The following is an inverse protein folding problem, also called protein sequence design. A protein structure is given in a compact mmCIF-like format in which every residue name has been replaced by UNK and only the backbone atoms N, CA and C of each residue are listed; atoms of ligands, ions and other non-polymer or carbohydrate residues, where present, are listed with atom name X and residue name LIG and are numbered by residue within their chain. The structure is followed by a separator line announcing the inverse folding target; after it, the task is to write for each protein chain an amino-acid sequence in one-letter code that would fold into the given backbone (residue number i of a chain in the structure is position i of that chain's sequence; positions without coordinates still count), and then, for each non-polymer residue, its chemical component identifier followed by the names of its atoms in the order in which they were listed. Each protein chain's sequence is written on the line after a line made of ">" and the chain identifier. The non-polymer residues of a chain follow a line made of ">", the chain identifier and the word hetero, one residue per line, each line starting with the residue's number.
data_IF_547947920458
#
_entry.id   IF_547947920458
#
_cell.length_a   1.000
_cell.length_b   1.000
_cell.length_c   1.000
_cell.angle_alpha   90.00
_cell.angle_beta   90.00
_cell.angle_gamma   90.00
#
_symmetry.space_group_name_H-M   'P 1'
#
loop_
_entity.id
_entity.type
_entity.pdbx_description
1 polymer ?
#
# COMPACT_ATOMS: atom_id res chain seq x y z
N UNK A 1 -44.85 6.31 -5.23
CA UNK A 1 -43.30 7.19 -5.43
C UNK A 1 -42.32 6.77 -4.02
N UNK A 2 -43.05 6.62 -2.95
CA UNK A 2 -42.16 6.46 -1.60
C UNK A 2 -41.57 5.01 -1.79
N UNK A 3 -41.82 4.08 -2.06
CA UNK A 3 -40.75 2.85 -2.39
C UNK A 3 -39.47 3.26 -3.25
N UNK A 4 -39.44 4.08 -4.27
CA UNK A 4 -38.15 4.26 -4.82
C UNK A 4 -37.74 5.50 -4.56
N UNK A 5 -38.29 6.36 -3.68
CA UNK A 5 -37.10 7.11 -2.32
C UNK A 5 -36.29 6.12 -1.58
N UNK A 6 -36.84 5.16 -0.97
CA UNK A 6 -36.25 4.22 -0.17
C UNK A 6 -35.07 3.45 -0.51
N UNK A 7 -35.65 3.01 -1.59
CA UNK A 7 -34.29 2.20 -2.99
C UNK A 7 -33.27 3.15 -2.49
N UNK A 8 -33.30 4.44 -3.53
CA UNK A 8 -32.50 5.32 -3.81
C UNK A 8 -31.50 5.89 -2.47
N UNK A 9 -32.33 5.75 -1.42
CA UNK A 9 -31.65 5.64 0.08
C UNK A 9 -30.61 5.33 -0.28
N UNK A 10 -31.27 3.74 0.08
CA UNK A 10 -29.88 2.35 0.15
C UNK A 10 -29.46 2.16 -0.46
N UNK A 11 -29.14 2.49 -1.87
CA UNK A 11 -28.73 2.39 -2.79
C UNK A 11 -26.99 3.75 -2.57
N UNK A 12 -27.63 4.78 -2.59
CA UNK A 12 -26.49 5.87 -1.97
C UNK A 12 -25.38 5.71 -0.77
N UNK A 13 -26.28 4.85 0.39
CA UNK A 13 -25.43 4.54 2.19
C UNK A 13 -24.35 3.21 0.88
N UNK A 14 -25.33 2.71 0.42
CA UNK A 14 -24.37 1.30 -0.09
C UNK A 14 -23.25 1.33 -1.11
N UNK A 15 -23.28 2.40 -1.82
CA UNK A 15 -22.63 2.73 -2.44
C UNK A 15 -21.39 3.57 -1.50
N UNK A 16 -21.90 4.47 -0.88
CA UNK A 16 -21.00 5.17 0.03
C UNK A 16 -19.90 4.62 0.84
N UNK A 17 -20.59 3.36 1.60
CA UNK A 17 -19.83 2.30 2.24
C UNK A 17 -19.10 1.82 1.39
N UNK A 18 -18.92 1.43 0.10
CA UNK A 18 -18.43 1.04 -0.47
C UNK A 18 -16.72 1.65 -0.93
N UNK A 19 -17.30 3.10 -1.21
CA UNK A 19 -16.07 4.30 -1.61
C UNK A 19 -15.53 4.18 -0.07
N UNK A 20 -15.93 3.97 0.34
CA UNK A 20 -14.82 4.49 2.05
C UNK A 20 -14.39 3.37 2.11
N UNK A 21 -14.89 2.09 2.19
CA UNK A 21 -13.62 0.69 2.36
C UNK A 21 -12.96 0.78 1.81
N UNK A 22 -13.13 1.28 0.11
CA UNK A 22 -12.12 0.74 -0.62
C UNK A 22 -11.42 2.15 -0.64
N UNK A 23 -11.35 3.19 -0.27
CA UNK A 23 -10.47 4.56 0.38
C UNK A 23 -9.84 3.50 1.29
N UNK A 24 -10.13 3.74 2.90
CA UNK A 24 -9.66 2.47 3.85
C UNK A 24 -8.56 1.50 3.18
N UNK A 25 -9.08 0.91 2.34
CA UNK A 25 -8.08 -0.38 2.25
C UNK A 25 -6.78 -0.08 0.98
N UNK A 26 -7.00 1.12 0.07
CA UNK A 26 -5.46 1.49 -0.05
C UNK A 26 -5.08 2.03 0.59
N UNK A 27 -5.30 2.46 1.43
CA UNK A 27 -4.42 3.85 2.46
C UNK A 27 -3.96 2.92 3.67
N UNK A 28 -4.43 1.20 4.24
CA UNK A 28 -3.89 0.12 4.71
C UNK A 28 -2.90 -0.31 4.14
N UNK A 29 -3.10 -0.54 2.19
CA UNK A 29 -1.56 -1.19 1.75
C UNK A 29 -0.47 -0.30 1.38
N UNK A 30 -0.85 1.07 1.11
CA UNK A 30 0.70 1.85 1.50
C UNK A 30 0.93 1.49 2.45
N UNK A 31 0.45 2.12 4.49
CA UNK A 31 1.04 2.17 5.42
C UNK A 31 1.68 0.66 5.58
N UNK A 32 1.45 -0.53 5.27
CA UNK A 32 1.90 -2.02 4.94
C UNK A 32 3.64 -1.64 4.03
N UNK A 33 3.03 -1.12 3.06
CA UNK A 33 4.72 -0.64 2.14
C UNK A 33 5.52 0.05 3.22
N UNK A 34 5.15 1.61 3.74
CA UNK A 34 5.70 2.17 4.32
C UNK A 34 6.77 1.31 5.25
N UNK A 35 5.74 0.66 6.08
CA UNK A 35 6.44 -0.34 7.00
C UNK A 35 7.49 -1.53 7.09
N UNK A 36 7.03 -2.12 5.67
CA UNK A 36 8.40 -3.11 4.95
C UNK A 36 8.96 -2.00 4.56
N UNK A 37 9.19 -1.10 4.04
CA UNK A 37 10.38 -0.15 3.60
C UNK A 37 11.22 -0.05 4.38
N UNK A 38 10.41 0.85 5.59
CA UNK A 38 11.18 1.43 6.98
C UNK A 38 12.03 0.05 8.01
N UNK A 39 11.20 -1.13 8.10
CA UNK A 39 11.95 -2.68 8.33
C UNK A 39 13.17 -2.99 7.18
N UNK A 40 13.12 -2.66 6.33
CA UNK A 40 14.15 -3.22 5.34
C UNK A 40 15.29 -2.14 5.28
N UNK A 41 15.28 -0.76 5.49
CA UNK A 41 16.21 -0.09 5.98
C UNK A 41 16.79 -0.10 7.52
N UNK A 42 16.21 -0.18 8.34
CA UNK A 42 16.02 -1.12 9.65
C UNK A 42 17.17 -2.45 9.66
N UNK A 43 16.97 -3.46 8.51
CA UNK A 43 17.74 -4.69 8.14
C UNK A 43 18.52 -4.51 7.73
N UNK A 44 18.67 -3.78 6.82
CA UNK A 44 20.21 -3.07 5.83
C UNK A 44 21.10 -2.36 6.79
N UNK A 45 21.03 -1.77 7.82
CA UNK A 45 21.98 -1.00 8.97
C UNK A 45 22.69 -1.91 9.37
N UNK A 46 21.95 -3.27 10.17
CA UNK A 46 22.35 -4.32 10.93
C UNK A 46 22.49 -5.50 10.14
N UNK A 47 22.84 -5.64 8.99
CA UNK A 47 23.24 -6.45 7.90
C UNK A 47 22.20 -7.81 8.38
N UNK A 48 21.23 -7.44 8.30
CA UNK A 48 20.09 -8.70 9.24
C UNK A 48 19.15 -9.36 8.14
N UNK A 49 18.92 -10.80 8.16
CA UNK A 49 18.18 -10.96 6.52
C UNK A 49 16.95 -10.71 6.93
N UNK A 50 16.07 -10.05 5.58
CA UNK A 50 14.77 -9.83 5.57
C UNK A 50 13.89 -10.53 5.47
N UNK A 51 13.40 -11.29 6.50
CA UNK A 51 12.62 -12.65 6.20
C UNK A 51 11.42 -12.51 6.06
N UNK A 52 11.06 -11.11 6.74
CA UNK A 52 9.79 -10.88 6.86
C UNK A 52 9.22 -10.56 4.99
N UNK A 53 9.69 -9.91 4.60
CA UNK A 53 9.56 -9.44 3.27
C UNK A 53 9.51 -10.81 2.38
N UNK A 54 10.38 -11.55 2.23
CA UNK A 54 9.96 -13.32 1.87
C UNK A 54 8.70 -13.85 2.16
N UNK A 55 8.14 -14.01 3.45
CA UNK A 55 7.26 -14.66 3.59
C UNK A 55 6.28 -13.79 2.94
N UNK A 56 6.27 -12.62 2.83
CA UNK A 56 5.49 -11.88 2.42
C UNK A 56 5.35 -11.79 1.11
N UNK A 57 6.55 -12.00 0.08
CA UNK A 57 6.81 -12.51 -1.92
C UNK A 57 5.63 -13.84 -1.62
N UNK A 58 5.94 -14.76 -0.55
CA UNK A 58 5.50 -16.00 -1.09
C UNK A 58 4.37 -16.10 -0.75
N UNK A 59 3.61 -15.71 0.50
CA UNK A 59 2.03 -15.32 0.38
C UNK A 59 1.08 -14.88 -0.51
N UNK A 60 2.04 -13.54 -1.00
CA UNK A 60 1.18 -12.94 -2.70
C UNK A 60 1.58 -13.70 -3.63
N UNK A 61 2.49 -14.26 -3.86
CA UNK A 61 2.85 -15.42 -5.06
C UNK A 61 1.87 -17.00 -5.15
N UNK A 62 1.73 -17.19 -3.69
CA UNK A 62 0.98 -18.07 -3.65
C UNK A 62 -0.76 -18.26 -3.17
N UNK A 63 -1.06 -17.25 -3.01
CA UNK A 63 -2.20 -16.74 -2.55
C UNK A 63 -3.23 -16.53 -3.87
N UNK A 64 -4.05 -17.52 -4.08
CA UNK A 64 -4.91 -16.39 -5.36
C UNK A 64 -6.15 -15.80 -4.85
N UNK A 65 -5.45 -14.78 -3.82
CA UNK A 65 -6.37 -13.41 -3.73
C UNK A 65 -6.26 -12.81 -4.80
N UNK A 66 -7.34 -12.24 -4.84
CA UNK A 66 -7.20 -10.50 -6.00
C UNK A 66 -6.85 -9.27 -5.12
N UNK A 67 -5.06 -9.95 -5.15
CA UNK A 67 -4.32 -8.88 -4.70
C UNK A 67 -4.59 -7.87 -5.86
N UNK A 68 -4.39 -6.95 -5.58
CA UNK A 68 -4.30 -5.71 -6.31
C UNK A 68 -3.07 -5.40 -7.37
N UNK A 69 -2.91 -5.46 -8.59
CA UNK A 69 -1.40 -5.70 -9.23
C UNK A 69 -0.48 -4.78 -8.81
N UNK A 70 -1.00 -3.60 -8.70
CA UNK A 70 0.10 -2.71 -8.61
C UNK A 70 0.60 -3.13 -7.13
N UNK A 71 -0.17 -3.41 -5.82
CA UNK A 71 0.22 -3.78 -4.68
C UNK A 71 1.39 -5.22 -5.00
N UNK A 72 0.96 -6.13 -5.79
CA UNK A 72 1.54 -6.94 -5.64
C UNK A 72 2.92 -6.60 -6.79
N UNK A 73 3.16 -5.72 -7.80
CA UNK A 73 4.49 -4.94 -8.42
C UNK A 73 5.09 -4.49 -7.55
N UNK A 74 4.57 -3.59 -6.49
CA UNK A 74 5.29 -2.50 -5.86
C UNK A 74 6.26 -3.78 -4.77
N UNK A 75 5.59 -4.84 -4.30
CA UNK A 75 6.40 -5.88 -3.34
C UNK A 75 7.78 -6.81 -4.43
N UNK A 76 7.13 -7.45 -5.56
CA UNK A 76 8.23 -8.06 -6.51
C UNK A 76 9.21 -7.23 -6.89
N UNK A 77 9.09 -5.52 -6.79
CA UNK A 77 10.34 -4.70 -7.23
C UNK A 77 11.15 -4.79 -6.10
N UNK A 78 10.43 -4.75 -4.65
CA UNK A 78 11.06 -4.82 -3.31
C UNK A 78 11.96 -5.55 -3.46
N UNK A 79 11.33 -6.77 -3.37
CA UNK A 79 12.38 -8.06 -3.11
C UNK A 79 12.97 -8.23 -4.08
N UNK A 80 12.91 -8.55 -5.62
CA UNK A 80 14.17 -8.19 -6.75
C UNK A 80 15.26 -7.03 -6.29
N UNK A 81 15.00 -6.13 -5.78
CA UNK A 81 16.25 -5.28 -5.55
C UNK A 81 16.89 -5.73 -4.36
N UNK A 82 16.49 -6.94 -2.87
CA UNK A 82 16.65 -7.03 -1.87
C UNK A 82 17.75 -8.39 -2.39
N UNK A 83 17.50 -8.91 -3.32
CA UNK A 83 17.94 -10.42 -3.76
C UNK A 83 19.32 -9.70 -4.28
N UNK A 84 19.07 -8.93 -5.47
CA UNK A 84 20.49 -8.56 -5.86
C UNK A 84 21.38 -7.57 -4.96
N UNK A 85 20.74 -7.23 -4.00
CA UNK A 85 21.69 -6.65 -2.68
C UNK A 85 22.26 -8.02 -1.95
N UNK A 86 21.54 -9.02 -1.52
CA UNK A 86 22.42 -10.68 -1.02
C UNK A 86 23.26 -11.14 -1.93
N UNK A 87 23.39 -10.70 -3.20
CA UNK A 87 23.66 -11.75 -4.11
C UNK A 87 25.07 -11.00 -4.50
N UNK A 88 25.47 -9.75 -3.93
CA UNK A 88 26.21 -8.76 -4.26
C UNK A 88 26.56 -7.84 -5.56
N UNK A 89 25.44 -8.25 -6.05
CA UNK A 89 24.79 -7.22 -7.63
C UNK A 89 24.99 -5.57 -7.13
N UNK A 90 24.37 -5.15 -6.26
CA UNK A 90 23.80 -3.80 -6.02
C UNK A 90 24.71 -3.96 -4.38
N UNK A 91 25.52 -2.55 -4.83
CA UNK A 91 25.82 -2.31 -3.14
C UNK A 91 25.05 -1.85 -2.05
N UNK A 92 25.95 -1.94 -0.41
CA UNK A 92 24.74 -1.57 0.62
C UNK A 92 24.20 0.19 0.19
N UNK A 93 24.87 1.21 0.02
CA UNK A 93 24.45 2.38 -0.18
C UNK A 93 23.55 2.23 -1.16
N UNK A 94 23.45 1.67 -2.42
CA UNK A 94 22.48 1.88 -3.56
C UNK A 94 21.39 1.25 -3.26
N UNK A 95 21.49 -0.07 -2.69
CA UNK A 95 20.16 -0.58 -2.00
C UNK A 95 19.51 0.32 -1.03
N UNK A 96 20.17 1.06 0.26
CA UNK A 96 19.90 2.16 1.19
C UNK A 96 19.42 3.20 0.59
N UNK A 97 19.52 3.72 -0.84
CA UNK A 97 19.77 4.82 -1.29
C UNK A 97 18.02 4.48 -2.24
N UNK A 98 17.64 3.44 -2.76
CA UNK A 98 16.32 2.91 -3.21
C UNK A 98 15.56 2.81 -2.40
N UNK A 99 15.96 1.86 -1.12
CA UNK A 99 14.27 2.66 0.06
C UNK A 99 14.20 3.32 0.06
N UNK A 100 15.42 4.89 0.42
CA UNK A 100 14.73 5.17 0.76
C UNK A 100 13.83 6.36 -0.17
N UNK A 101 14.33 6.33 -1.39
CA UNK A 101 13.68 7.34 -2.22
C UNK A 101 12.08 6.29 -2.23
N UNK A 102 11.83 4.85 -2.45
CA UNK A 102 10.67 4.42 -2.03
C UNK A 102 9.67 5.19 -1.07
N UNK A 103 10.26 5.17 -0.03
CA UNK A 103 9.74 5.60 1.23
C UNK A 103 9.23 6.96 1.36
N UNK A 104 9.68 7.73 0.83
CA UNK A 104 9.65 9.29 0.16
C UNK A 104 8.39 9.12 -0.67
N UNK A 105 7.86 8.12 -1.53
CA UNK A 105 7.42 8.02 -2.83
C UNK A 105 5.74 7.69 -1.97
N UNK A 106 6.10 5.97 -1.10
CA UNK A 106 5.10 5.55 -0.56
C UNK A 106 4.33 6.35 0.55
N UNK A 107 5.00 7.23 1.28
CA UNK A 107 4.88 8.82 2.39
C UNK A 107 3.84 10.06 1.65
N UNK A 108 4.73 10.21 0.47
CA UNK A 108 3.66 11.26 -0.47
C UNK A 108 2.57 10.66 -1.07
N UNK A 109 2.44 9.65 -1.48
CA UNK A 109 1.07 8.48 -1.77
C UNK A 109 0.12 8.39 -1.03
N UNK A 110 0.42 8.05 0.81
CA UNK A 110 -0.06 8.31 1.30
C UNK A 110 -0.80 9.10 1.50
N UNK A 111 -0.29 10.35 1.78
CA UNK A 111 -0.44 11.77 2.23
C UNK A 111 -1.79 12.06 1.27
N UNK A 112 -1.63 11.95 -0.40
CA UNK A 112 -2.52 12.46 -1.14
C UNK A 112 -3.81 11.58 -1.03
N UNK A 113 -4.22 10.25 -0.80
CA UNK A 113 -4.70 9.67 -0.43
C UNK A 113 -5.14 9.76 0.72
N UNK A 114 -5.07 10.17 2.07
CA UNK A 114 -5.26 10.78 2.97
C UNK A 114 -6.26 11.96 2.74
N UNK A 115 -5.58 13.22 2.06
CA UNK A 115 -6.10 14.49 2.10
C UNK A 115 -7.18 13.82 1.03
N UNK A 116 -7.34 13.03 -0.22
CA UNK A 116 -8.35 12.84 -0.92
C UNK A 116 -9.85 12.09 -0.46
N UNK A 117 -9.01 11.24 0.68
CA UNK A 117 -10.58 10.98 1.28
C UNK A 117 -10.70 12.30 2.63
N UNK A 118 -9.90 13.08 3.39
CA UNK A 118 -10.49 14.01 3.65
C UNK A 118 -11.53 15.35 3.19
N UNK A 119 -10.58 15.12 2.12
CA UNK A 119 -11.66 16.24 0.91
C UNK A 119 -13.02 15.34 0.48
N UNK A 120 -13.11 13.97 0.56
CA UNK A 120 -14.58 13.45 -0.41
C UNK A 120 -15.20 13.59 1.23
N UNK A 121 -14.74 13.47 2.25
CA UNK A 121 -15.80 13.88 3.67
C UNK A 121 -16.21 15.19 3.88
N UNK A 122 -15.71 16.45 3.54
CA UNK A 122 -16.06 17.77 3.23
C UNK A 122 -16.70 18.49 2.44
N UNK A 123 -16.39 17.62 0.72
CA UNK A 123 -17.31 17.99 -0.51
C UNK A 123 -18.73 17.08 0.14
N UNK A 124 -19.19 15.64 1.04
CA UNK A 124 -20.03 15.47 1.21
C UNK A 124 -20.43 15.83 2.31
N UNK A 125 -19.74 16.76 3.51
CA UNK A 125 -20.30 17.69 4.50
C UNK A 125 -21.22 19.30 3.82
N UNK A 126 -20.62 19.95 2.66
CA UNK A 126 -20.87 20.85 1.96
C UNK A 126 -21.84 20.98 1.12
N UNK A 127 -22.59 19.38 0.84
CA UNK A 127 -23.97 19.11 -0.09
C UNK A 127 -25.05 18.83 0.72
#
# INVERSE_FOLDING_TARGET
>A
MGKTIVFYGVYQIAIFAFLSLFDSARKDSVLLKIKLVKIGILRSEYNKPFNDLEILHNRYTTSNLLINKVDKSDIDEIYGNYQQYIEGTIDKEFYEFYLKNKLILLEDRYEYYDLAWRLSLILRKCK
#
